data_IF_569250722698
#
_entry.id   IF_569250722698
#
_cell.length_a   1.000
_cell.length_b   1.000
_cell.length_c   1.000
_cell.angle_alpha   90.00
_cell.angle_beta   90.00
_cell.angle_gamma   90.00
#
_symmetry.space_group_name_H-M   'P 1'
#
loop_
_entity.id
_entity.type
_entity.pdbx_description
1 polymer ?
#
# COMPACT_ATOMS: atom_id res chain seq x y z
N UNK A 1 18.55 20.29 -5.80
CA UNK A 1 17.03 20.04 -5.41
C UNK A 1 16.58 21.01 -5.55
N UNK A 2 15.56 20.80 -6.70
CA UNK A 2 14.14 21.58 -7.35
C UNK A 2 13.29 20.92 -6.71
N UNK A 3 12.15 21.81 -5.92
CA UNK A 3 11.10 21.10 -5.27
C UNK A 3 9.65 21.57 -5.49
N UNK A 4 9.84 22.49 -6.69
CA UNK A 4 8.55 22.51 -7.46
C UNK A 4 9.08 23.05 -9.31
N UNK A 5 8.61 22.49 -10.07
CA UNK A 5 8.47 22.20 -11.17
C UNK A 5 7.61 23.39 -12.25
N UNK A 6 6.44 23.70 -11.75
CA UNK A 6 5.77 24.31 -12.01
C UNK A 6 5.14 25.61 -12.57
N UNK A 7 6.34 25.96 -12.31
CA UNK A 7 7.20 27.77 -12.70
C UNK A 7 7.63 27.43 -14.26
N UNK A 8 7.55 26.40 -14.69
CA UNK A 8 8.32 25.79 -15.99
C UNK A 8 6.39 25.91 -17.04
N UNK A 9 6.37 26.70 -18.00
CA UNK A 9 5.28 26.46 -18.76
C UNK A 9 4.82 25.51 -19.15
N UNK A 10 3.77 24.67 -18.79
CA UNK A 10 2.91 23.17 -19.52
C UNK A 10 3.24 22.21 -18.45
N UNK A 11 3.70 22.52 -17.85
CA UNK A 11 3.70 21.89 -16.30
C UNK A 11 2.67 22.55 -15.37
N UNK A 12 1.96 21.08 -14.79
CA UNK A 12 1.20 21.03 -13.83
C UNK A 12 0.89 19.77 -12.90
N UNK A 13 0.74 20.01 -11.64
CA UNK A 13 0.77 18.76 -10.30
C UNK A 13 1.59 19.28 -9.32
N UNK A 14 1.65 18.07 -9.23
CA UNK A 14 3.52 17.96 -8.43
C UNK A 14 4.35 17.71 -9.15
N UNK A 15 5.57 17.92 -9.33
CA UNK A 15 6.97 17.66 -10.17
C UNK A 15 8.24 18.44 -9.51
N UNK A 16 8.88 17.36 -8.74
CA UNK A 16 10.08 17.62 -8.53
C UNK A 16 11.27 16.88 -8.69
N UNK A 17 11.95 17.69 -8.49
CA UNK A 17 13.71 16.99 -8.62
C UNK A 17 14.54 16.78 -7.14
N UNK A 18 15.04 15.33 -6.86
CA UNK A 18 16.23 15.25 -5.68
C UNK A 18 17.31 14.99 -6.91
N UNK A 19 18.36 16.04 -6.50
CA UNK A 19 19.55 15.31 -7.04
C UNK A 19 20.46 14.10 -6.53
N UNK A 20 20.29 13.96 -5.41
CA UNK A 20 20.80 13.09 -4.77
C UNK A 20 20.69 11.88 -5.04
N UNK A 21 19.17 11.65 -4.54
CA UNK A 21 18.40 10.39 -5.48
C UNK A 21 18.44 10.16 -7.19
N UNK A 22 18.63 11.11 -7.83
CA UNK A 22 18.71 11.50 -9.37
C UNK A 22 17.21 11.12 -9.57
N UNK A 23 15.90 11.65 -8.70
CA UNK A 23 14.71 11.38 -9.14
C UNK A 23 13.72 12.67 -9.31
N UNK A 24 13.25 12.58 -10.73
CA UNK A 24 12.19 12.75 -10.63
C UNK A 24 10.89 12.60 -10.46
N UNK A 25 9.69 12.85 -9.11
CA UNK A 25 9.13 12.68 -8.58
C UNK A 25 7.75 13.29 -9.29
N UNK A 26 6.88 12.80 -9.71
CA UNK A 26 5.72 12.72 -10.81
C UNK A 26 4.21 12.43 -9.75
N UNK A 27 3.51 13.46 -9.66
CA UNK A 27 2.04 13.10 -8.20
C UNK A 27 1.36 14.00 -8.99
N UNK A 28 0.08 13.34 -10.06
CA UNK A 28 -0.93 13.80 -10.89
C UNK A 28 -0.29 14.77 -11.64
N UNK A 29 0.48 14.83 -12.45
CA UNK A 29 1.33 15.78 -13.03
C UNK A 29 1.08 15.80 -14.31
N UNK A 30 0.79 16.68 -14.88
CA UNK A 30 0.69 17.34 -16.31
C UNK A 30 1.80 17.95 -17.17
N UNK A 31 2.81 17.13 -18.50
CA UNK A 31 3.53 18.12 -19.16
C UNK A 31 3.18 18.22 -19.95
N UNK A 32 2.85 19.13 -20.98
CA UNK A 32 2.64 19.81 -22.08
C UNK A 32 4.29 20.38 -23.02
N UNK A 33 5.09 19.25 -23.33
CA UNK A 33 5.86 20.03 -24.10
C UNK A 33 5.87 20.90 -25.59
N UNK A 34 4.96 20.24 -26.17
CA UNK A 34 4.25 21.00 -26.89
C UNK A 34 5.21 20.99 -28.48
N UNK A 35 6.14 22.39 -29.26
CA UNK A 35 6.78 21.60 -29.86
C UNK A 35 8.41 21.65 -29.68
N UNK A 36 8.59 21.07 -28.30
CA UNK A 36 9.34 20.17 -27.53
C UNK A 36 9.46 19.41 -27.01
N UNK A 37 10.27 18.06 -26.18
CA UNK A 37 9.92 16.73 -25.84
C UNK A 37 9.61 17.65 -24.51
N UNK A 38 8.35 16.98 -23.71
CA UNK A 38 8.13 17.40 -22.42
C UNK A 38 9.47 16.81 -20.89
N UNK A 39 10.28 16.04 -21.46
CA UNK A 39 11.11 15.34 -20.68
C UNK A 39 12.56 14.79 -22.23
N UNK A 40 13.52 16.06 -21.66
CA UNK A 40 14.51 15.09 -22.56
C UNK A 40 15.94 15.62 -21.60
N UNK A 41 16.34 14.24 -21.39
CA UNK A 41 17.35 14.13 -20.09
C UNK A 41 19.02 13.30 -21.05
N UNK A 42 19.83 13.89 -20.43
CA UNK A 42 21.09 13.24 -20.06
C UNK A 42 21.72 13.00 -19.31
N UNK A 43 20.81 12.55 -18.04
CA UNK A 43 21.25 12.40 -16.42
C UNK A 43 21.31 10.43 -16.39
N UNK A 44 22.63 10.71 -16.03
CA UNK A 44 22.43 9.09 -15.97
C UNK A 44 22.07 8.47 -15.42
N UNK A 45 20.86 7.37 -15.03
CA UNK A 45 20.84 6.59 -13.73
C UNK A 45 19.05 7.51 -13.83
N UNK A 46 18.76 8.41 -14.55
CA UNK A 46 17.15 9.30 -13.71
C UNK A 46 16.05 8.21 -14.18
N UNK A 47 15.79 8.25 -12.60
CA UNK A 47 14.10 8.02 -12.12
C UNK A 47 13.56 8.81 -12.58
N UNK A 48 11.88 8.33 -13.29
CA UNK A 48 11.13 9.03 -13.47
C UNK A 48 9.73 8.24 -11.94
N UNK A 49 9.14 8.83 -10.64
CA UNK A 49 9.12 7.81 -9.74
C UNK A 49 7.28 8.86 -9.55
N UNK A 50 6.23 7.76 -10.06
CA UNK A 50 5.32 8.17 -10.42
C UNK A 50 4.37 7.77 -9.06
N UNK A 51 3.54 8.95 -9.56
CA UNK A 51 2.13 8.79 -7.89
C UNK A 51 1.20 9.05 -8.65
N UNK A 52 -0.40 8.48 -8.89
CA UNK A 52 -1.63 8.84 -9.20
C UNK A 52 -1.36 8.83 -11.04
N UNK A 53 -2.15 9.65 -11.79
CA UNK A 53 -2.42 9.82 -12.82
C UNK A 53 -1.39 11.03 -13.57
N UNK A 54 -0.37 10.18 -14.51
CA UNK A 54 0.67 11.63 -14.76
C UNK A 54 0.21 11.54 -16.19
N UNK A 55 -0.04 12.95 -17.20
CA UNK A 55 -0.34 12.75 -18.38
C UNK A 55 1.15 13.63 -19.07
N UNK A 56 1.89 13.13 -20.23
CA UNK A 56 2.78 13.88 -21.12
C UNK A 56 2.38 13.57 -22.39
N UNK A 57 2.35 14.93 -23.11
CA UNK A 57 2.34 15.54 -24.50
C UNK A 57 3.30 16.18 -25.23
N UNK A 58 3.01 15.72 -26.10
CA UNK A 58 4.02 16.62 -27.44
C UNK A 58 3.81 16.39 -28.57
N UNK A 59 4.11 17.57 -29.61
CA UNK A 59 3.68 17.61 -31.12
C UNK A 59 5.25 17.31 -32.10
N UNK A 60 6.33 17.26 -30.93
CA UNK A 60 7.85 17.35 -31.58
C UNK A 60 7.93 15.97 -32.08
N UNK A 61 9.53 15.42 -31.78
CA UNK A 61 9.43 14.22 -32.43
C UNK A 61 10.00 13.13 -31.81
N UNK A 62 9.83 13.31 -30.66
CA UNK A 62 8.96 12.37 -29.53
C UNK A 62 8.86 13.25 -27.92
N UNK A 63 7.76 12.48 -27.39
CA UNK A 63 7.45 13.31 -26.09
C UNK A 63 8.55 12.74 -25.05
N UNK A 64 9.17 11.96 -24.24
CA UNK A 64 10.22 11.40 -24.05
C UNK A 64 11.59 10.96 -24.34
N UNK A 65 12.40 11.76 -24.45
CA UNK A 65 14.00 11.17 -25.06
C UNK A 65 14.61 11.32 -23.67
N UNK A 66 15.58 10.13 -24.32
CA UNK A 66 17.28 9.89 -23.28
C UNK A 66 17.86 9.45 -23.46
N UNK A 67 19.47 9.80 -23.46
CA UNK A 67 20.63 9.48 -23.66
C UNK A 67 21.39 8.44 -23.17
N UNK A 68 21.09 8.67 -21.35
CA UNK A 68 21.52 7.80 -20.76
C UNK A 68 20.49 7.01 -19.84
N UNK A 69 20.48 5.81 -19.05
CA UNK A 69 19.53 4.73 -19.55
C UNK A 69 18.52 5.39 -18.09
N UNK A 70 17.58 4.86 -18.02
CA UNK A 70 16.25 6.07 -17.32
C UNK A 70 15.21 4.78 -16.88
N UNK A 71 15.01 5.07 -15.52
CA UNK A 71 13.87 3.92 -15.18
C UNK A 71 12.75 4.79 -14.91
N UNK A 72 11.44 4.17 -15.20
CA UNK A 72 9.75 4.69 -14.91
C UNK A 72 9.87 3.59 -14.15
N UNK A 73 9.11 3.89 -12.18
CA UNK A 73 8.71 3.11 -11.39
C UNK A 73 7.59 4.24 -10.70
N UNK A 74 7.31 3.36 -9.74
CA UNK A 74 6.30 3.82 -8.86
C UNK A 74 4.92 3.28 -8.89
N UNK A 75 4.00 3.59 -8.13
CA UNK A 75 2.53 3.21 -8.18
C UNK A 75 1.18 3.97 -9.16
N UNK A 76 1.75 4.93 -9.42
CA UNK A 76 1.57 5.65 -10.60
C UNK A 76 1.15 4.99 -11.90
N UNK A 77 0.44 6.00 -12.88
CA UNK A 77 -0.19 6.13 -14.19
C UNK A 77 0.97 6.82 -14.68
N UNK A 78 1.37 6.66 -16.14
CA UNK A 78 2.06 7.33 -16.65
C UNK A 78 1.49 7.27 -18.60
N UNK A 79 0.67 8.13 -19.07
CA UNK A 79 -0.02 8.31 -20.19
C UNK A 79 1.08 9.31 -20.71
N UNK A 80 1.66 8.82 -21.99
CA UNK A 80 2.68 9.58 -22.95
C UNK A 80 1.97 9.32 -24.25
N UNK A 81 2.03 10.54 -24.81
CA UNK A 81 1.14 11.00 -26.41
C UNK A 81 1.83 11.84 -27.24
N UNK A 82 3.02 11.11 -28.44
CA UNK A 82 2.89 12.31 -29.35
C UNK A 82 2.46 12.39 -30.46
N UNK A 83 2.21 13.31 -30.95
CA UNK A 83 1.26 13.32 -32.29
C UNK A 83 2.22 13.53 -33.21
N UNK A 84 3.60 13.55 -33.32
CA UNK A 84 4.73 13.97 -34.91
C UNK A 84 5.12 13.04 -34.66
N UNK A 85 5.68 12.21 -33.96
CA UNK A 85 6.83 11.00 -33.87
C UNK A 85 6.74 9.82 -32.69
N UNK A 86 7.90 9.80 -31.98
CA UNK A 86 7.76 8.72 -30.38
C UNK A 86 7.25 9.17 -29.39
N UNK A 87 6.17 8.07 -28.88
CA UNK A 87 5.94 8.64 -27.33
C UNK A 87 7.45 8.56 -26.44
N UNK A 88 7.65 7.31 -26.20
CA UNK A 88 9.08 7.19 -25.44
C UNK A 88 10.33 6.64 -26.76
N UNK A 89 11.17 7.62 -26.38
CA UNK A 89 13.28 7.48 -27.47
C UNK A 89 14.28 7.28 -26.57
N UNK A 90 14.35 6.00 -26.17
CA UNK A 90 15.80 5.38 -25.56
C UNK A 90 16.62 5.57 -26.86
N UNK A 91 17.33 6.66 -26.54
CA UNK A 91 17.99 7.05 -28.12
C UNK A 91 20.21 6.17 -27.38
N UNK A 92 20.21 5.11 -28.03
CA UNK A 92 21.44 4.29 -28.01
C UNK A 92 21.37 4.43 -26.17
N UNK A 93 20.76 4.13 -25.75
CA UNK A 93 20.49 3.38 -24.46
C UNK A 93 19.22 2.33 -23.68
N UNK A 94 19.22 2.13 -22.13
CA UNK A 94 17.97 1.26 -21.66
C UNK A 94 16.96 2.03 -20.99
N UNK A 95 15.78 1.23 -21.36
CA UNK A 95 14.45 1.50 -20.40
C UNK A 95 14.57 0.91 -19.29
N UNK A 96 13.99 0.92 -18.43
CA UNK A 96 13.23 0.10 -17.42
C UNK A 96 12.19 0.00 -17.00
N UNK A 97 11.37 -0.52 -17.15
CA UNK A 97 9.66 0.05 -16.40
C UNK A 97 9.18 -0.81 -15.22
N UNK A 98 9.52 -0.76 -14.26
CA UNK A 98 8.92 -1.17 -13.11
C UNK A 98 7.68 -0.80 -11.78
N UNK A 99 7.02 -2.02 -11.83
CA UNK A 99 5.61 -1.78 -10.71
C UNK A 99 5.16 -0.76 -10.92
N UNK A 100 5.07 -0.29 -12.13
CA UNK A 100 3.91 1.07 -12.44
C UNK A 100 3.14 0.51 -13.57
N UNK A 101 2.02 1.66 -14.25
CA UNK A 101 1.59 1.35 -15.57
C UNK A 101 2.02 2.62 -16.24
N UNK A 102 2.54 2.19 -17.81
CA UNK A 102 2.85 2.68 -19.07
C UNK A 102 2.04 2.72 -19.77
N UNK A 103 1.30 3.96 -20.45
CA UNK A 103 0.80 4.02 -21.64
C UNK A 103 1.50 4.82 -22.50
N UNK A 104 1.88 4.39 -23.71
CA UNK A 104 3.00 4.71 -24.33
C UNK A 104 1.86 4.99 -25.99
N UNK A 105 1.62 6.37 -26.50
CA UNK A 105 1.06 6.52 -27.56
C UNK A 105 1.78 7.41 -28.96
N UNK A 106 2.72 6.51 -29.94
CA UNK A 106 3.54 7.64 -31.06
C UNK A 106 2.85 7.68 -32.57
N UNK A 107 3.14 8.78 -33.42
CA UNK A 107 2.57 8.68 -34.25
C UNK A 107 3.75 7.58 -35.63
N UNK A 108 4.59 7.39 -34.91
CA UNK A 108 5.80 6.21 -35.23
C UNK A 108 6.02 5.44 -34.55
N UNK A 109 6.52 5.73 -33.29
CA UNK A 109 6.59 4.42 -32.09
C UNK A 109 6.10 4.81 -30.67
N UNK A 110 5.31 3.34 -30.11
CA UNK A 110 4.97 3.81 -28.90
C UNK A 110 6.36 3.57 -28.15
N UNK A 111 7.10 2.82 -28.13
CA UNK A 111 8.32 2.87 -27.00
C UNK A 111 10.12 2.36 -28.32
N UNK A 112 10.60 3.06 -28.07
CA UNK A 112 11.84 2.74 -29.39
C UNK A 112 12.80 2.88 -28.67
N UNK A 113 14.21 1.69 -29.36
CA UNK A 113 15.42 2.13 -28.99
C UNK A 113 15.89 3.20 -30.11
N UNK A 114 16.98 2.86 -30.88
CA UNK A 114 17.76 3.70 -31.69
C UNK A 114 17.73 3.02 -33.22
N UNK A 115 18.30 2.01 -32.74
CA UNK A 115 18.80 0.91 -34.06
C UNK A 115 18.85 -0.22 -33.50
N UNK A 116 18.69 -0.95 -32.39
CA UNK A 116 18.85 -2.29 -32.04
C UNK A 116 19.98 -2.71 -31.88
N UNK A 117 21.12 -1.54 -32.36
CA UNK A 117 22.62 -2.50 -32.37
C UNK A 117 23.57 -1.84 -31.59
N UNK A 118 23.12 -0.84 -30.44
CA UNK A 118 23.94 -0.76 -29.16
C UNK A 118 23.53 -1.27 -28.10
N UNK A 119 23.28 -2.38 -27.90
CA UNK A 119 23.11 -3.37 -27.17
C UNK A 119 21.42 -2.75 -25.99
N UNK A 120 20.67 -1.72 -26.67
CA UNK A 120 19.92 -1.06 -25.90
C UNK A 120 18.90 -2.32 -25.49
N UNK A 121 18.41 -2.13 -24.39
CA UNK A 121 17.46 -3.34 -23.96
C UNK A 121 16.21 -2.18 -23.15
N UNK A 122 14.91 -2.62 -23.46
CA UNK A 122 13.53 -2.85 -22.70
C UNK A 122 13.69 -3.45 -21.81
N UNK A 123 13.88 -2.77 -20.06
CA UNK A 123 12.93 -4.31 -19.39
C UNK A 123 12.03 -3.47 -18.99
N UNK A 124 10.80 -4.97 -18.62
CA UNK A 124 9.49 -4.19 -17.61
C UNK A 124 9.71 -5.49 -17.00
N UNK A 125 9.27 -5.02 -15.72
CA UNK A 125 8.96 -5.69 -14.22
C UNK A 125 7.91 -5.59 -13.61
N UNK A 126 7.13 -6.40 -13.45
CA UNK A 126 5.93 -6.55 -12.67
C UNK A 126 5.06 -5.22 -13.15
N UNK A 127 5.13 -4.89 -14.58
CA UNK A 127 4.41 -3.48 -14.85
C UNK A 127 3.12 -3.64 -15.67
N UNK A 128 2.28 -3.00 -15.67
CA UNK A 128 1.47 -2.99 -17.51
C UNK A 128 1.54 -2.33 -18.06
N UNK A 129 2.15 -2.43 -19.36
CA UNK A 129 2.48 -1.47 -20.03
C UNK A 129 1.55 -1.79 -21.65
N UNK A 130 1.41 -0.62 -22.21
CA UNK A 130 0.60 -0.67 -23.72
C UNK A 130 1.38 0.66 -24.09
N UNK A 131 1.76 0.06 -25.48
CA UNK A 131 2.62 0.34 -26.60
C UNK A 131 1.83 0.60 -28.04
N UNK A 132 1.74 1.79 -28.44
CA UNK A 132 0.78 1.64 -29.78
C UNK A 132 1.58 2.87 -30.87
N UNK A 133 2.22 2.45 -32.33
CA UNK A 133 2.85 3.18 -32.96
C UNK A 133 2.35 3.03 -33.92
N UNK A 134 1.76 3.79 -34.71
CA UNK A 134 1.11 4.01 -35.59
C UNK A 134 1.47 4.14 -37.63
N UNK A 135 3.11 4.42 -37.55
CA UNK A 135 4.01 4.01 -38.66
C UNK A 135 4.37 3.04 -39.01
N UNK A 136 5.37 3.06 -37.61
CA UNK A 136 6.55 1.82 -37.91
C UNK A 136 6.48 0.86 -37.23
N UNK A 137 6.05 0.81 -35.68
CA UNK A 137 6.21 -0.21 -34.90
C UNK A 137 5.80 -0.06 -33.29
N UNK A 138 4.42 -0.42 -32.68
CA UNK A 138 4.27 -0.73 -30.95
C UNK A 138 5.40 -0.26 -30.19
N UNK A 139 6.43 -1.57 -30.77
CA UNK A 139 7.54 -1.53 -29.89
C UNK A 139 8.66 -2.52 -30.93
N UNK A 140 9.87 -1.08 -30.76
CA UNK A 140 10.91 -1.17 -31.57
C UNK A 140 12.17 -1.01 -31.47
N UNK A 141 13.30 -1.38 -32.08
CA UNK A 141 14.99 -0.57 -32.46
C UNK A 141 15.65 -1.07 -30.67
N UNK A 142 15.27 -1.95 -30.43
CA UNK A 142 15.80 -2.46 -29.22
C UNK A 142 16.77 -4.01 -29.88
N UNK A 143 17.51 -3.87 -29.15
CA UNK A 143 18.32 -5.60 -29.42
C UNK A 143 18.03 -6.32 -28.29
N UNK A 144 17.43 -5.83 -27.06
CA UNK A 144 16.66 -6.73 -26.32
C UNK A 144 15.64 -6.80 -25.53
N UNK A 145 14.53 -6.91 -25.72
CA UNK A 145 13.88 -7.06 -24.84
C UNK A 145 13.35 -8.48 -23.62
N UNK A 146 13.27 -7.87 -22.11
CA UNK A 146 13.22 -8.49 -21.02
C UNK A 146 11.99 -8.32 -20.00
N UNK A 147 11.17 -9.45 -19.76
CA UNK A 147 10.04 -9.32 -19.33
C UNK A 147 10.66 -10.52 -18.12
N UNK A 148 10.44 -9.61 -17.04
CA UNK A 148 10.52 -10.15 -15.68
C UNK A 148 8.64 -9.98 -14.58
N UNK A 149 8.15 -10.94 -14.54
CA UNK A 149 7.03 -11.14 -13.97
C UNK A 149 5.71 -10.85 -14.69
N UNK A 150 6.38 -10.51 -16.25
CA UNK A 150 5.13 -10.06 -17.52
C UNK A 150 5.12 -11.05 -18.48
N UNK A 151 4.04 -10.95 -19.34
CA UNK A 151 3.91 -11.43 -20.46
C UNK A 151 3.31 -10.57 -21.13
N UNK A 152 3.93 -10.54 -22.82
CA UNK A 152 2.82 -9.94 -23.79
C UNK A 152 1.21 -10.41 -23.63
N UNK A 153 0.49 -10.08 -23.99
CA UNK A 153 -1.14 -10.58 -23.19
C UNK A 153 -1.81 -9.78 -24.75
N UNK A 154 -1.43 -9.05 -25.52
CA UNK A 154 -2.37 -8.46 -26.76
C UNK A 154 -1.15 -7.95 -27.75
N UNK A 155 -1.55 -8.44 -29.06
CA UNK A 155 -2.09 -9.01 -29.36
C UNK A 155 -2.00 -10.70 -29.76
N UNK A 156 -2.85 -11.18 -29.87
CA UNK A 156 -2.03 -13.35 -29.10
C UNK A 156 -1.19 -13.48 -30.55
N UNK A 157 -0.16 -14.76 -30.05
CA UNK A 157 1.15 -14.83 -31.19
C UNK A 157 1.69 -13.61 -31.60
N UNK A 158 2.32 -12.62 -30.62
CA UNK A 158 3.31 -11.77 -30.67
C UNK A 158 4.11 -12.43 -29.99
N UNK A 159 5.88 -12.28 -30.35
CA UNK A 159 6.87 -12.63 -29.99
C UNK A 159 7.73 -11.44 -30.18
N UNK A 160 9.16 -10.97 -29.17
CA UNK A 160 10.19 -10.06 -29.76
C UNK A 160 10.86 -10.95 -30.88
N UNK A 161 11.23 -10.29 -32.04
CA UNK A 161 12.32 -10.77 -33.01
C UNK A 161 13.13 -10.07 -32.72
N UNK A 162 14.35 -10.67 -32.81
CA UNK A 162 15.99 -10.66 -32.63
C UNK A 162 15.93 -10.22 -33.93
N UNK A 163 15.64 -10.20 -34.70
CA UNK A 163 16.26 -9.80 -36.72
C UNK A 163 15.41 -8.65 -36.92
N UNK A 164 13.93 -8.29 -36.26
CA UNK A 164 13.62 -7.10 -36.34
C UNK A 164 13.85 -5.73 -35.47
N UNK A 165 14.64 -6.75 -34.65
CA UNK A 165 14.67 -5.56 -33.20
C UNK A 165 13.50 -5.02 -32.47
N UNK A 166 12.86 -5.78 -32.22
CA UNK A 166 11.08 -5.24 -31.86
C UNK A 166 10.13 -6.41 -32.01
N UNK A 167 9.31 -5.95 -31.38
CA UNK A 167 7.45 -7.30 -31.18
C UNK A 167 7.02 -7.02 -32.66
N UNK A 168 6.93 -8.61 -33.10
CA UNK A 168 6.61 -8.64 -33.98
C UNK A 168 5.34 -10.14 -33.78
N UNK A 169 5.09 -10.00 -35.31
CA UNK A 169 4.07 -11.22 -35.36
C UNK A 169 4.29 -11.60 -37.10
N UNK A 170 4.31 -12.82 -37.03
CA UNK A 170 4.71 -13.46 -38.58
C UNK A 170 5.66 -12.75 -39.22
N UNK A 171 6.65 -12.30 -38.66
CA UNK A 171 7.57 -11.81 -39.51
C UNK A 171 7.50 -10.66 -39.90
N UNK A 172 6.59 -9.70 -39.19
CA UNK A 172 5.99 -8.02 -39.52
C UNK A 172 5.91 -7.45 -37.98
N UNK A 173 6.87 -6.63 -38.24
CA UNK A 173 6.79 -5.63 -36.42
C UNK A 173 5.11 -5.34 -36.60
N UNK A 174 4.61 -5.06 -35.17
CA UNK A 174 3.32 -5.09 -35.21
C UNK A 174 3.05 -3.19 -35.01
N UNK A 175 2.08 -3.07 -35.42
CA UNK A 175 1.76 -1.26 -35.09
C UNK A 175 0.44 -1.20 -34.28
N UNK A 176 -0.82 -2.36 -34.47
CA UNK A 176 -1.11 -2.01 -33.46
C UNK A 176 -0.75 -2.21 -32.14
N UNK A 177 -1.63 -1.90 -30.91
CA UNK A 177 -1.91 -2.05 -29.58
C UNK A 177 -1.06 -2.97 -29.20
N UNK A 178 -0.13 -3.34 -28.70
CA UNK A 178 0.89 -4.00 -27.56
C UNK A 178 0.70 -3.77 -26.52
N UNK A 179 -0.08 -5.32 -25.61
CA UNK A 179 -0.20 -4.83 -23.90
C UNK A 179 0.37 -5.69 -23.62
N UNK A 180 1.07 -5.55 -22.46
CA UNK A 180 2.20 -5.93 -21.67
C UNK A 180 1.13 -6.53 -19.73
N UNK A 181 1.21 -7.52 -19.18
CA UNK A 181 0.89 -7.25 -18.27
C UNK A 181 1.68 -8.45 -17.31
N UNK A 182 1.21 -8.13 -16.00
CA UNK A 182 1.93 -8.94 -14.99
C UNK A 182 1.70 -10.34 -14.86
N UNK A 183 2.44 -10.81 -14.67
CA UNK A 183 1.92 -12.59 -14.53
C UNK A 183 2.04 -13.10 -12.83
N UNK A 184 3.21 -12.43 -12.59
CA UNK A 184 3.61 -12.45 -10.78
C UNK A 184 3.27 -11.31 -9.88
N UNK A 185 2.86 -11.11 -9.40
CA UNK A 185 2.68 -9.67 -8.18
C UNK A 185 3.58 -10.28 -7.07
N UNK A 186 3.60 -9.15 -6.75
CA UNK A 186 4.69 -8.56 -5.13
C UNK A 186 4.11 -8.64 -4.25
N UNK A 187 3.49 -9.91 -4.14
CA UNK A 187 2.33 -10.17 -2.68
C UNK A 187 2.28 -11.51 -2.50
N UNK A 188 3.21 -11.89 -1.21
CA UNK A 188 2.83 -12.81 -0.85
C UNK A 188 1.79 -13.49 0.45
N UNK A 189 1.09 -14.33 0.12
CA UNK A 189 0.13 -14.75 1.25
C UNK A 189 0.63 -16.26 1.87
N UNK A 190 1.03 -16.68 2.87
CA UNK A 190 1.25 -17.26 4.26
C UNK A 190 2.56 -17.89 2.91
N UNK A 191 3.49 -16.99 2.54
CA UNK A 191 4.47 -17.34 2.35
C UNK A 191 4.48 -18.20 0.61
N UNK A 192 3.40 -17.98 0.05
CA UNK A 192 3.38 -17.65 -1.14
C UNK A 192 2.98 -16.70 -2.79
N UNK A 193 3.62 -16.53 -3.65
CA UNK A 193 3.70 -15.87 -4.38
C UNK A 193 2.05 -15.89 -4.72
N UNK A 194 1.62 -14.68 -5.21
CA UNK A 194 0.11 -14.17 -5.80
C UNK A 194 0.92 -14.37 -7.19
N UNK A 195 -0.27 -14.82 -8.34
CA UNK A 195 0.12 -15.09 -9.68
C UNK A 195 -1.50 -15.13 -10.68
N UNK A 196 -0.95 -14.95 -11.66
CA UNK A 196 -2.49 -14.90 -12.86
C UNK A 196 -3.44 -15.86 -12.75
N UNK A 197 -2.28 -17.05 -12.37
CA UNK A 197 -2.89 -18.57 -12.02
C UNK A 197 -3.84 -19.16 -11.01
N UNK A 198 -3.14 -18.01 -9.94
CA UNK A 198 -4.06 -18.29 -8.55
C UNK A 198 -4.98 -17.37 -7.92
N UNK A 199 -4.81 -15.88 -7.97
CA UNK A 199 -5.11 -14.87 -7.72
C UNK A 199 -6.91 -14.69 -7.76
N UNK A 200 -7.49 -15.61 -8.43
CA UNK A 200 -8.72 -15.89 -8.65
C UNK A 200 -9.33 -16.51 -7.24
N UNK A 201 -8.69 -17.39 -6.64
CA UNK A 201 -8.75 -17.86 -5.65
C UNK A 201 -7.27 -18.48 -4.53
N UNK A 202 -7.11 -18.03 -3.45
CA UNK A 202 -5.79 -18.23 -2.92
C UNK A 202 -5.96 -19.31 -1.63
N UNK A 203 -7.24 -20.05 -2.13
CA UNK A 203 -7.58 -20.75 -0.56
C UNK A 203 -6.43 -22.22 -0.77
N UNK A 204 -6.05 -22.67 -2.40
CA UNK A 204 -5.04 -23.38 -2.13
C UNK A 204 -3.93 -23.50 -1.82
N UNK A 205 -3.36 -22.08 -0.64
CA UNK A 205 -2.31 -22.17 -0.42
C UNK A 205 -2.43 -22.66 1.62
N UNK A 206 -1.71 -23.85 1.64
CA UNK A 206 -2.09 -24.47 3.05
C UNK A 206 -2.03 -23.12 3.88
N UNK A 207 -3.27 -23.51 4.78
CA UNK A 207 -3.30 -22.50 5.85
C UNK A 207 -4.45 -21.31 5.46
N UNK A 208 -4.87 -21.22 4.58
CA UNK A 208 -5.88 -20.19 3.83
C UNK A 208 -6.94 -20.59 3.65
N UNK A 209 -7.71 -20.22 4.44
CA UNK A 209 -9.05 -20.41 4.75
C UNK A 209 -10.17 -19.24 4.30
N UNK A 210 -11.81 -19.58 3.51
CA UNK A 210 -12.58 -18.94 3.87
C UNK A 210 -12.97 -18.40 2.27
N UNK A 211 -13.07 -17.06 2.29
CA UNK A 211 -12.89 -16.46 0.78
C UNK A 211 -11.76 -15.61 0.53
N UNK A 212 -10.42 -15.95 -0.02
CA UNK A 212 -9.45 -15.22 -0.41
C UNK A 212 -8.81 -15.01 -1.71
N UNK A 213 -9.11 -13.84 -2.16
CA UNK A 213 -8.98 -13.91 -3.44
C UNK A 213 -8.38 -12.26 -4.18
N UNK A 214 -7.32 -12.40 -5.27
CA UNK A 214 -6.95 -11.00 -5.45
C UNK A 214 -7.10 -10.43 -6.71
N UNK A 215 -7.55 -9.51 -6.81
CA UNK A 215 -8.05 -8.69 -8.27
C UNK A 215 -6.93 -7.47 -8.92
N UNK A 216 -6.40 -8.06 -9.66
CA UNK A 216 -4.93 -7.67 -10.25
C UNK A 216 -5.20 -6.07 -10.74
N UNK A 217 -6.35 -5.70 -11.24
CA UNK A 217 -6.68 -4.50 -12.33
C UNK A 217 -7.02 -3.55 -10.90
N UNK A 218 -7.70 -3.84 -9.49
CA UNK A 218 -7.95 -3.01 -9.14
C UNK A 218 -7.08 -3.12 -7.98
N UNK A 219 -6.05 -3.76 -7.50
CA UNK A 219 -5.25 -4.47 -6.82
C UNK A 219 -5.77 -4.48 -5.44
N UNK A 220 -6.87 -5.00 -5.25
CA UNK A 220 -7.72 -5.46 -4.06
C UNK A 220 -7.68 -6.91 -4.06
N UNK A 221 -7.08 -7.19 -2.38
CA UNK A 221 -7.12 -8.82 -1.85
C UNK A 221 -8.23 -8.43 -1.17
N UNK A 222 -9.17 -9.54 -1.39
CA UNK A 222 -10.36 -9.54 -0.42
C UNK A 222 -10.16 -9.97 0.19
N UNK A 223 -10.62 -10.59 1.36
CA UNK A 223 -10.82 -11.34 3.08
C UNK A 223 -12.45 -11.53 3.52
N UNK A 224 -13.28 -12.36 3.21
CA UNK A 224 -14.18 -12.81 3.15
C UNK A 224 -14.24 -13.98 4.51
N UNK A 225 -14.70 -13.45 5.60
CA UNK A 225 -14.32 -14.92 6.28
C UNK A 225 -13.62 -15.47 6.42
N UNK A 226 -12.18 -14.96 6.68
CA UNK A 226 -10.99 -15.66 6.04
C UNK A 226 -10.16 -15.88 6.70
N UNK A 227 -9.39 -16.83 6.67
CA UNK A 227 -8.17 -17.50 8.17
C UNK A 227 -7.01 -17.52 6.97
N UNK A 228 -6.06 -16.69 7.64
CA UNK A 228 -4.44 -16.93 6.93
C UNK A 228 -3.58 -17.27 8.25
N UNK A 229 -3.05 -18.81 8.38
CA UNK A 229 -2.48 -19.19 8.95
C UNK A 229 -0.78 -19.72 8.86
N UNK A 230 0.21 -19.13 9.60
CA UNK A 230 1.14 -19.90 8.82
C UNK A 230 1.99 -20.19 10.13
N UNK A 231 3.61 -20.96 9.63
CA UNK A 231 4.18 -21.05 10.74
C UNK A 231 5.43 -20.47 10.74
N UNK A 232 5.94 -20.49 9.28
CA UNK A 232 7.32 -19.73 9.08
C UNK A 232 7.57 -18.52 8.60
N UNK A 233 6.29 -18.00 7.88
CA UNK A 233 5.78 -17.09 6.88
C UNK A 233 5.52 -15.92 7.33
N UNK A 234 5.41 -14.78 6.59
CA UNK A 234 4.14 -13.53 6.73
C UNK A 234 3.18 -14.21 6.43
N UNK A 235 2.10 -13.56 7.45
CA UNK A 235 0.71 -13.94 6.98
C UNK A 235 0.37 -13.09 5.59
N UNK A 236 0.34 -11.65 5.83
CA UNK A 236 0.60 -11.18 4.27
C UNK A 236 2.05 -10.60 4.02
N UNK A 237 2.75 -10.54 3.03
CA UNK A 237 4.00 -9.77 2.69
C UNK A 237 3.89 -9.08 1.37
N UNK A 238 3.95 -7.65 1.38
CA UNK A 238 3.33 -6.76 0.36
C UNK A 238 4.62 -5.98 -0.04
N UNK A 239 4.74 -5.68 -0.90
CA UNK A 239 5.78 -5.41 -2.08
C UNK A 239 4.81 -4.26 -3.20
N UNK A 240 3.64 -4.77 -3.26
CA UNK A 240 2.72 -3.98 -4.07
C UNK A 240 1.97 -2.49 -3.76
N UNK A 241 2.56 -1.53 -4.50
CA UNK A 241 1.72 -0.06 -3.92
C UNK A 241 0.23 -0.01 -4.26
N UNK A 242 0.18 0.63 -3.94
CA UNK A 242 -1.51 0.99 -3.71
C UNK A 242 -2.17 -0.33 -3.35
N UNK A 243 -2.22 -1.13 -2.89
CA UNK A 243 -2.78 -2.42 -2.49
C UNK A 243 -3.94 -2.01 -1.32
N UNK A 244 -5.20 -2.45 -1.89
CA UNK A 244 -6.86 -2.53 -0.68
C UNK A 244 -6.68 -3.53 -0.33
N UNK A 245 -6.56 -4.11 1.12
CA UNK A 245 -7.34 -5.23 1.97
C UNK A 245 -8.82 -4.68 1.80
N UNK A 246 -9.80 -5.34 1.23
CA UNK A 246 -11.10 -5.41 1.59
C UNK A 246 -11.61 -6.55 2.23
N UNK A 247 -12.18 -6.33 3.65
CA UNK A 247 -12.74 -6.64 4.15
C UNK A 247 -14.05 -7.31 4.24
N UNK A 248 -14.66 -8.17 4.60
CA UNK A 248 -15.84 -8.44 4.80
C UNK A 248 -16.42 -9.66 6.74
N UNK A 249 -16.91 -9.77 6.74
CA UNK A 249 -17.12 -10.61 8.07
C UNK A 249 -16.11 -10.28 9.04
N UNK A 250 -15.55 -11.43 9.55
CA UNK A 250 -14.69 -11.92 10.50
C UNK A 250 -13.67 -12.36 10.16
N UNK A 251 -11.99 -11.76 9.80
CA UNK A 251 -11.28 -12.39 9.32
C UNK A 251 -9.35 -12.35 10.32
N UNK A 252 -9.08 -13.70 10.23
CA UNK A 252 -8.31 -13.36 11.00
C UNK A 252 -6.79 -14.21 10.45
N UNK A 253 -5.54 -13.49 10.72
CA UNK A 253 -4.29 -13.97 10.12
C UNK A 253 -3.38 -13.92 11.42
N UNK A 254 -2.82 -14.83 11.43
CA UNK A 254 -1.90 -16.12 12.23
C UNK A 254 -0.46 -16.03 11.90
N UNK A 255 0.55 -15.24 12.47
CA UNK A 255 2.07 -15.79 11.88
C UNK A 255 2.69 -15.96 12.82
N UNK A 256 2.78 -17.67 13.33
CA UNK A 256 3.50 -18.07 14.63
C UNK A 256 5.30 -17.62 14.56
N UNK A 257 5.75 -17.49 13.61
CA UNK A 257 7.43 -17.24 13.47
C UNK A 257 7.84 -16.20 13.41
N UNK A 258 6.14 -15.10 12.46
CA UNK A 258 6.77 -13.99 11.85
C UNK A 258 5.56 -12.48 11.94
N UNK A 259 5.61 -11.98 11.41
CA UNK A 259 4.50 -11.00 11.33
C UNK A 259 3.21 -11.32 10.66
N UNK A 260 2.06 -10.71 10.92
CA UNK A 260 0.78 -11.32 10.17
C UNK A 260 0.73 -10.40 8.84
N UNK A 261 1.62 -9.03 9.41
CA UNK A 261 1.35 -8.16 7.91
C UNK A 261 2.88 -7.44 7.74
N UNK A 262 3.36 -7.15 6.78
CA UNK A 262 4.50 -6.59 6.54
C UNK A 262 3.98 -6.01 5.37
N UNK A 263 4.01 -4.13 5.42
CA UNK A 263 4.34 -3.79 4.37
C UNK A 263 5.41 -2.85 3.93
N UNK A 264 6.02 -3.37 2.79
CA UNK A 264 7.51 -2.57 2.01
C UNK A 264 7.26 -1.02 2.10
N UNK A 265 8.81 -0.25 1.97
CA UNK A 265 9.09 0.64 1.73
C UNK A 265 7.96 1.40 0.87
N UNK A 266 7.81 2.42 0.80
CA UNK A 266 7.12 3.20 -0.60
C UNK A 266 6.01 2.83 -0.78
N UNK A 267 5.17 2.04 -0.20
CA UNK A 267 3.97 0.88 -0.42
C UNK A 267 2.66 1.43 0.28
N UNK A 268 2.10 2.18 -0.64
CA UNK A 268 0.66 2.70 0.63
C UNK A 268 -0.21 1.01 0.13
N UNK A 269 -1.02 0.83 1.64
CA UNK A 269 -1.99 -0.61 2.04
C UNK A 269 -3.08 0.12 2.68
N UNK A 270 -3.79 0.01 1.68
CA UNK A 270 -5.29 0.75 2.61
C UNK A 270 -5.73 -0.81 2.89
N UNK A 271 -6.54 -0.48 4.11
CA UNK A 271 -7.81 -2.00 4.84
C UNK A 271 -9.05 -1.14 5.06
N UNK A 272 -9.86 -1.36 4.30
CA UNK A 272 -11.49 -1.60 4.33
C UNK A 272 -11.98 -2.10 4.52
N UNK A 273 -13.00 -1.89 5.37
CA UNK A 273 -14.22 -3.18 5.44
C UNK A 273 -15.24 -2.20 6.49
N UNK A 274 -16.52 -1.87 5.81
CA UNK A 274 -17.71 -1.29 6.89
C UNK A 274 -17.86 -2.48 7.36
N UNK A 275 -18.37 -2.08 8.76
CA UNK A 275 -18.80 -3.56 10.27
C UNK A 275 -17.72 -4.80 10.12
N UNK A 276 -17.07 -4.60 9.30
CA UNK A 276 -15.42 -5.57 9.47
C UNK A 276 -14.54 -6.06 10.47
N UNK A 277 -14.69 -6.99 10.78
CA UNK A 277 -13.35 -6.87 11.72
C UNK A 277 -12.16 -7.83 11.07
N UNK A 278 -10.89 -7.63 11.60
CA UNK A 278 -9.30 -8.06 11.53
C UNK A 278 -8.91 -8.44 12.57
N UNK A 279 -8.38 -9.21 12.76
CA UNK A 279 -7.71 -10.18 13.94
C UNK A 279 -6.24 -10.32 13.65
N UNK A 280 -5.03 -10.02 14.20
CA UNK A 280 -4.00 -9.50 13.74
C UNK A 280 -2.77 -10.59 14.77
N UNK A 281 -2.33 -11.72 14.06
CA UNK A 281 -1.35 -11.98 15.71
C UNK A 281 -0.27 -12.01 14.53
N UNK A 282 0.87 -11.26 15.02
CA UNK A 282 2.36 -11.37 15.19
C UNK A 282 2.87 -12.95 16.20
N UNK A 283 4.15 -13.18 15.80
CA UNK A 283 4.44 -14.10 16.50
C UNK A 283 5.19 -13.29 18.49
N UNK A 284 4.82 -14.08 19.09
CA UNK A 284 5.16 -14.23 20.36
C UNK A 284 6.79 -14.29 20.96
N UNK A 285 6.89 -13.69 21.84
CA UNK A 285 8.06 -14.10 22.52
C UNK A 285 8.27 -15.19 22.75
N UNK A 286 9.13 -16.06 23.02
CA UNK A 286 9.57 -17.50 23.62
C UNK A 286 10.90 -17.30 24.05
N UNK A 287 11.03 -18.00 24.53
CA UNK A 287 12.64 -18.61 25.44
C UNK A 287 13.50 -19.00 24.47
N UNK A 288 13.62 -19.12 23.34
CA UNK A 288 14.58 -19.26 21.98
C UNK A 288 14.49 -18.31 20.71
N UNK A 289 13.28 -17.45 21.05
CA UNK A 289 12.81 -16.16 19.62
C UNK A 289 12.27 -15.37 20.25
N UNK A 290 13.21 -14.48 19.88
CA UNK A 290 12.44 -12.75 20.00
C UNK A 290 11.07 -13.01 18.95
N UNK A 291 9.69 -12.26 19.45
CA UNK A 291 8.80 -11.89 19.05
C UNK A 291 8.78 -11.09 17.39
N UNK A 292 7.79 -10.92 17.01
CA UNK A 292 7.79 -10.38 15.94
C UNK A 292 6.84 -9.19 15.71
N UNK A 293 5.96 -8.36 15.01
CA UNK A 293 5.09 -7.54 15.20
C UNK A 293 3.74 -7.86 14.35
N UNK A 294 3.12 -7.31 14.62
CA UNK A 294 1.42 -7.89 14.18
C UNK A 294 0.89 -7.20 12.74
N UNK A 295 1.64 -5.95 12.77
CA UNK A 295 1.59 -5.25 11.22
C UNK A 295 2.36 -4.25 11.21
N UNK A 296 3.56 -4.34 10.97
CA UNK A 296 5.03 -3.66 10.30
C UNK A 296 4.70 -2.90 9.52
N UNK A 297 4.55 -1.88 8.87
CA UNK A 297 3.72 -1.23 8.26
C UNK A 297 5.38 -0.17 7.79
N UNK A 298 6.41 -0.30 6.82
CA UNK A 298 7.76 0.34 6.21
C UNK A 298 6.76 1.74 5.29
N UNK A 299 6.12 1.93 4.96
CA UNK A 299 5.15 2.49 3.91
C UNK A 299 4.05 3.37 4.54
N UNK A 300 2.68 3.87 4.11
CA UNK A 300 1.66 4.34 4.45
C UNK A 300 0.91 3.37 4.54
N UNK A 301 0.07 2.93 5.73
CA UNK A 301 -0.87 2.25 6.07
C UNK A 301 -2.38 3.11 6.73
N UNK A 302 -3.14 2.95 5.64
CA UNK A 302 -4.78 3.53 5.86
C UNK A 302 -5.25 2.45 6.32
N UNK A 303 -6.18 2.97 7.40
CA UNK A 303 -7.39 2.00 8.12
C UNK A 303 -8.23 2.33 8.19
N UNK A 304 -9.78 2.22 7.33
CA UNK A 304 -10.81 3.07 7.52
C UNK A 304 -11.88 2.12 7.54
N UNK A 305 -13.43 2.36 8.70
CA UNK A 305 -14.26 2.15 8.46
C UNK A 305 -14.55 0.25 8.87
N UNK A 306 -13.59 -0.33 9.57
CA UNK A 306 -13.55 -1.60 10.53
C UNK A 306 -13.13 -1.50 11.14
N UNK A 307 -13.01 -2.84 11.89
CA UNK A 307 -12.31 -2.92 13.34
C UNK A 307 -11.22 -3.97 13.44
N UNK A 308 -9.88 -3.55 14.00
CA UNK A 308 -9.09 -3.86 13.75
C UNK A 308 -8.19 -4.51 15.39
N UNK A 309 -8.13 -6.02 15.82
CA UNK A 309 -7.52 -6.17 16.76
C UNK A 309 -6.01 -7.11 16.63
N UNK A 310 -5.23 -6.09 16.68
CA UNK A 310 -3.66 -6.52 16.65
C UNK A 310 -2.90 -6.89 18.17
N UNK A 311 -1.74 -8.14 17.87
CA UNK A 311 -1.36 -8.74 19.23
C UNK A 311 -0.04 -9.17 18.32
N UNK A 312 0.93 -8.88 19.71
CA UNK A 312 2.30 -9.60 19.31
C UNK A 312 3.43 -9.51 20.42
N UNK A 313 4.34 -10.08 19.78
CA UNK A 313 5.62 -10.34 21.20
C UNK A 313 6.62 -8.92 20.93
N UNK A 314 6.76 -8.24 19.61
CA UNK A 314 7.71 -6.90 19.88
C UNK A 314 6.57 -6.24 19.41
N UNK A 315 6.02 -5.57 18.65
CA UNK A 315 5.20 -4.36 18.48
C UNK A 315 3.59 -4.93 17.50
N UNK A 316 2.66 -4.20 18.00
CA UNK A 316 1.48 -5.01 17.72
C UNK A 316 0.87 -3.90 16.51
N UNK A 317 1.19 -2.81 16.18
CA UNK A 317 1.30 -1.38 15.17
C UNK A 317 2.67 -0.64 14.76
N UNK A 318 3.75 -0.79 13.95
CA UNK A 318 4.67 -0.29 13.82
C UNK A 318 5.42 0.14 12.71
N UNK A 319 6.27 1.00 12.99
CA UNK A 319 6.93 1.90 11.35
C UNK A 319 6.15 2.41 10.71
N UNK A 320 6.74 3.13 9.70
CA UNK A 320 5.97 3.94 8.89
C UNK A 320 4.73 5.05 8.86
N UNK A 321 3.94 5.58 8.13
CA UNK A 321 3.23 6.33 8.59
C UNK A 321 1.77 5.52 8.32
N UNK A 322 0.74 6.30 9.57
CA UNK A 322 -0.87 5.69 9.44
C UNK A 322 -1.46 6.40 9.72
N UNK A 323 -3.00 6.49 8.99
CA UNK A 323 -3.83 7.15 9.00
C UNK A 323 -5.18 6.01 9.13
N UNK A 324 -6.24 6.58 10.29
CA UNK A 324 -7.10 5.98 11.31
C UNK A 324 -8.46 7.01 10.69
N UNK A 325 -9.46 6.24 9.97
CA UNK A 325 -10.79 6.76 9.39
C UNK A 325 -11.61 6.13 10.12
N UNK A 326 -12.63 6.67 11.01
CA UNK A 326 -13.78 6.15 11.47
C UNK A 326 -13.54 4.45 11.47
N UNK A 327 -12.50 4.19 12.41
CA UNK A 327 -12.34 2.86 12.64
C UNK A 327 -12.12 2.87 13.79
N UNK A 328 -12.11 1.28 14.25
CA UNK A 328 -11.77 1.11 15.77
C UNK A 328 -10.71 -0.31 16.12
N UNK A 329 -9.65 0.16 16.65
CA UNK A 329 -8.35 -0.58 16.55
C UNK A 329 -7.95 -0.83 17.71
N UNK A 330 -7.76 -1.79 18.23
CA UNK A 330 -7.02 -2.27 19.77
C UNK A 330 -6.06 -3.21 19.24
N UNK A 331 -4.68 -2.51 20.21
CA UNK A 331 -3.10 -2.70 19.07
C UNK A 331 -2.64 -3.38 21.11
N UNK A 332 -2.12 -4.40 20.98
CA UNK A 332 -1.51 -4.64 22.41
C UNK A 332 -0.05 -5.47 22.00
N UNK A 333 1.21 -5.09 22.72
CA UNK A 333 2.27 -6.09 22.35
C UNK A 333 3.15 -6.03 23.79
N UNK A 334 4.07 -7.69 23.86
CA UNK A 334 4.54 -8.11 24.53
C UNK A 334 5.80 -6.47 25.07
N UNK A 335 6.43 -6.05 24.16
CA UNK A 335 7.84 -4.99 24.08
C UNK A 335 8.95 -5.91 23.86
N UNK A 336 9.96 -5.48 23.91
CA UNK A 336 11.12 -6.31 23.73
C UNK A 336 12.35 -5.45 25.27
N UNK A 337 13.27 -5.83 25.85
CA UNK A 337 14.28 -5.17 26.22
C UNK A 337 15.52 -4.34 25.56
N UNK A 338 15.83 -5.38 24.41
CA UNK A 338 16.47 -5.42 23.18
C UNK A 338 16.36 -4.30 22.51
N UNK A 339 14.82 -3.79 22.29
CA UNK A 339 14.58 -2.69 21.85
C UNK A 339 13.65 -1.43 22.46
N UNK A 340 14.73 -0.59 23.17
CA UNK A 340 14.11 0.50 24.23
C UNK A 340 12.74 1.17 24.01
N UNK A 341 12.38 1.27 22.47
CA UNK A 341 10.90 1.67 22.58
C UNK A 341 10.18 1.10 22.12
N UNK A 342 10.31 -0.40 21.99
CA UNK A 342 9.02 -1.10 21.57
C UNK A 342 7.83 -1.48 22.60
N UNK A 343 6.61 -1.22 21.74
CA UNK A 343 5.38 -1.55 22.64
C UNK A 343 4.36 -1.62 21.69
N UNK A 344 2.93 -1.26 22.20
CA UNK A 344 1.64 -1.71 21.44
C UNK A 344 1.52 -0.91 20.11
N UNK A 345 2.16 0.52 20.26
CA UNK A 345 1.88 0.89 18.90
C UNK A 345 3.69 1.83 19.08
N UNK A 346 4.62 1.85 17.86
CA UNK A 346 6.10 1.93 18.65
C UNK A 346 6.53 2.32 16.92
N UNK A 347 7.44 2.88 17.07
CA UNK A 347 8.56 3.42 16.07
C UNK A 347 7.73 4.18 14.84
N UNK A 348 6.68 4.66 14.80
CA UNK A 348 6.01 5.20 13.89
C UNK A 348 7.54 6.37 12.87
N UNK A 349 6.39 6.76 11.62
CA UNK A 349 7.52 8.03 11.33
C UNK A 349 6.84 8.77 11.14
N UNK A 350 5.74 9.12 11.71
CA UNK A 350 4.93 10.66 12.03
C UNK A 350 3.37 9.95 13.22
N UNK A 351 3.21 10.70 14.01
CA UNK A 351 2.16 10.79 14.91
C UNK A 351 1.17 10.54 14.06
N UNK A 352 0.02 8.80 14.17
CA UNK A 352 -0.97 8.99 13.42
C UNK A 352 -2.32 10.11 12.78
N UNK A 353 -2.76 10.02 11.56
CA UNK A 353 -3.51 10.75 11.54
C UNK A 353 -4.84 10.22 12.10
N UNK A 354 -5.98 11.45 12.59
CA UNK A 354 -6.89 10.47 13.20
C UNK A 354 -8.11 11.48 12.70
N UNK A 355 -8.57 10.66 11.91
CA UNK A 355 -10.05 11.40 11.09
C UNK A 355 -11.59 10.48 11.93
N UNK A 356 -12.51 11.09 12.29
CA UNK A 356 -13.83 10.44 13.36
C UNK A 356 -13.54 9.29 13.80
N UNK A 357 -11.81 9.34 15.17
CA UNK A 357 -11.77 8.25 15.64
C UNK A 357 -10.94 9.35 16.91
N UNK A 358 -10.65 8.50 17.85
CA UNK A 358 -9.88 9.57 18.70
C UNK A 358 -8.65 7.86 19.75
N UNK A 359 -7.62 8.25 20.19
CA UNK A 359 -6.80 7.43 20.48
C UNK A 359 -7.48 7.28 22.40
N UNK A 360 -8.16 6.22 22.99
CA UNK A 360 -8.41 6.23 24.49
C UNK A 360 -7.28 5.36 25.12
N UNK A 361 -6.68 6.13 25.98
CA UNK A 361 -5.22 5.52 26.88
C UNK A 361 -5.50 5.98 28.20
N UNK A 362 -4.52 5.56 29.02
CA UNK A 362 -3.98 5.89 30.34
C UNK A 362 -3.75 7.17 30.39
N UNK A 363 -4.21 7.77 31.74
CA UNK A 363 -3.56 9.58 31.63
C UNK A 363 -2.36 9.54 31.60
N UNK A 364 -1.88 10.52 31.06
CA UNK A 364 -0.47 11.06 30.81
C UNK A 364 0.15 10.06 29.38
N UNK A 365 -0.55 9.40 28.92
CA UNK A 365 -0.16 8.52 27.71
C UNK A 365 0.15 9.61 26.66
N UNK A 366 1.24 9.58 25.82
CA UNK A 366 1.70 10.61 24.60
C UNK A 366 2.71 9.99 23.81
N UNK A 367 2.82 10.68 22.79
CA UNK A 367 3.54 10.52 21.76
C UNK A 367 5.46 10.90 21.72
N UNK A 368 6.22 10.18 22.22
CA UNK A 368 7.67 10.26 22.51
C UNK A 368 8.48 10.35 21.37
N UNK A 369 9.05 11.22 20.81
CA UNK A 369 9.73 11.67 19.59
C UNK A 369 11.37 10.97 20.42
N UNK A 370 11.74 10.32 19.39
CA UNK A 370 13.25 9.90 19.67
C UNK A 370 13.83 9.62 18.33
N UNK A 371 15.44 9.69 17.86
CA UNK A 371 15.68 9.64 16.97
C UNK A 371 16.82 8.40 16.91
N UNK A 372 17.17 7.95 16.26
CA UNK A 372 18.14 6.65 15.72
C UNK A 372 19.04 6.65 14.64
N UNK A 373 19.36 5.39 14.10
CA UNK A 373 20.33 5.67 12.60
C UNK A 373 19.47 5.62 11.67
N UNK A 374 17.86 4.95 11.56
CA UNK A 374 16.86 5.18 10.54
C UNK A 374 16.33 6.84 10.50
N UNK A 375 15.88 7.70 11.20
CA UNK A 375 15.94 8.48 10.96
C UNK A 375 14.77 9.46 12.83
N UNK A 376 13.81 9.97 12.64
CA UNK A 376 12.91 10.42 13.51
C UNK A 376 11.79 9.09 13.85
N UNK A 377 11.65 8.86 14.66
CA UNK A 377 10.22 8.02 14.64
C UNK A 377 9.68 8.40 16.44
N UNK A 378 8.35 7.71 16.53
CA UNK A 378 7.60 8.22 17.28
C UNK A 378 6.83 6.78 18.25
N UNK A 379 6.92 6.64 19.52
CA UNK A 379 6.35 5.55 20.18
C UNK A 379 5.18 6.59 21.33
N UNK A 380 4.56 5.56 21.43
CA UNK A 380 3.25 5.69 22.16
C UNK A 380 3.90 5.24 23.67
N UNK A 381 3.84 6.03 24.54
CA UNK A 381 4.58 6.06 26.01
C UNK A 381 3.11 6.35 27.44
N UNK A 382 3.74 6.30 28.00
CA UNK A 382 3.01 6.05 29.37
C UNK A 382 3.68 8.01 30.17
N UNK A 383 2.57 7.84 31.50
CA UNK A 383 3.87 9.11 32.38
C UNK A 383 4.98 8.89 32.54
N UNK A 384 5.30 8.08 32.97
CA UNK A 384 6.73 7.49 33.18
C UNK A 384 7.81 7.27 31.90
N UNK A 385 7.59 7.88 31.00
CA UNK A 385 7.95 7.36 29.32
C UNK A 385 8.59 6.05 29.14
N UNK A 386 8.13 5.43 29.65
CA UNK A 386 8.13 3.67 29.28
C UNK A 386 6.94 3.54 27.94
N UNK A 387 7.22 2.99 27.07
CA UNK A 387 6.45 2.07 25.82
C UNK A 387 5.32 1.30 26.13
N UNK A 388 4.20 1.85 26.01
CA UNK A 388 2.90 1.21 26.50
C UNK A 388 2.90 -0.29 25.96
N UNK A 389 2.78 -1.44 26.68
CA UNK A 389 2.89 -2.72 26.64
C UNK A 389 1.44 -3.55 26.68
N UNK A 390 0.97 -2.59 26.92
CA UNK A 390 -0.97 -2.88 26.91
C UNK A 390 -1.70 -2.61 26.47
N UNK A 391 -2.97 -3.01 25.79
CA UNK A 391 -4.20 -2.53 25.14
C UNK A 391 -4.02 -0.86 24.75
N UNK A 392 -3.77 -0.53 23.94
CA UNK A 392 -4.33 0.43 23.09
C UNK A 392 -5.47 0.79 22.26
N UNK A 393 -6.38 1.24 22.67
CA UNK A 393 -7.42 1.43 21.84
C UNK A 393 -7.40 3.14 20.62
N UNK A 394 -8.36 2.91 19.82
CA UNK A 394 -8.40 3.90 19.14
C UNK A 394 -9.80 3.77 18.64
N UNK A 395 -10.51 4.27 18.85
CA UNK A 395 -11.89 4.37 18.72
C UNK A 395 -12.71 5.35 18.03
N UNK A 396 -13.77 5.31 17.21
CA UNK A 396 -15.00 6.03 16.59
C UNK A 396 -16.07 6.73 18.08
N UNK A 397 -15.90 5.91 19.66
CA UNK A 397 -17.36 5.83 20.55
C UNK A 397 -16.38 6.19 21.46
N UNK A 398 -15.77 7.56 22.10
CA UNK A 398 -14.70 7.25 23.44
C UNK A 398 -15.67 7.06 24.64
N UNK A 399 -17.13 7.07 24.50
CA UNK A 399 -17.97 6.68 25.43
C UNK A 399 -18.19 5.69 25.98
N UNK A 400 -18.41 4.41 24.46
CA UNK A 400 -17.78 3.22 24.36
C UNK A 400 -16.85 2.73 24.59
N UNK A 401 -15.98 2.31 26.12
CA UNK A 401 -15.57 1.94 26.38
C UNK A 401 -15.69 0.37 26.62
N UNK A 402 -15.68 -0.52 25.64
CA UNK A 402 -15.91 -1.51 25.13
C UNK A 402 -15.39 -1.97 26.54
N UNK A 403 -16.67 -2.79 27.54
CA UNK A 403 -17.07 -3.79 28.20
C UNK A 403 -16.00 -4.68 27.68
N UNK A 404 -14.91 -5.18 28.55
CA UNK A 404 -13.91 -6.83 28.33
C UNK A 404 -15.30 -7.72 28.07
N UNK A 405 -15.12 -8.61 27.12
CA UNK A 405 -16.11 -10.19 27.35
C UNK A 405 -16.62 -10.40 28.29
N UNK A 406 -18.05 -9.98 28.49
CA UNK A 406 -18.26 -10.45 29.60
C UNK A 406 -18.07 -12.01 29.81
N UNK A 407 -17.79 -12.93 30.52
CA UNK A 407 -18.16 -13.99 30.52
C UNK A 407 -19.23 -13.86 31.87
N UNK A 408 -20.26 -15.14 31.33
CA UNK A 408 -21.62 -15.65 31.86
C UNK A 408 -21.60 -15.46 33.39
N UNK A 409 -21.29 -14.00 33.95
CA UNK A 409 -21.77 -14.51 35.25
C UNK A 409 -22.49 -12.98 35.70
N UNK A 410 -23.85 -13.27 36.30
CA UNK A 410 -25.09 -12.97 36.42
C UNK A 410 -24.92 -11.37 36.77
N UNK A 411 -25.62 -10.67 36.05
CA UNK A 411 -26.26 -9.58 35.85
C UNK A 411 -26.97 -8.96 36.88
N UNK A 412 -26.01 -8.19 37.52
CA UNK A 412 -26.27 -7.17 38.36
C UNK A 412 -26.30 -5.86 37.43
N UNK A 413 -27.74 -5.43 38.15
CA UNK A 413 -28.30 -4.54 37.44
C UNK A 413 -28.00 -2.88 38.34
N UNK A 414 -27.30 -1.79 37.60
CA UNK A 414 -26.38 -1.29 38.23
C UNK A 414 -27.29 0.13 37.20
N UNK A 415 -28.13 0.73 38.50
CA UNK A 415 -28.98 1.95 38.69
C UNK A 415 -28.11 3.32 39.18
N UNK A 416 -28.10 4.28 38.57
CA UNK A 416 -27.79 5.57 38.77
C UNK A 416 -28.78 6.82 38.41
N UNK A 417 -28.21 7.82 39.58
CA UNK A 417 -29.39 9.09 38.91
C UNK A 417 -28.39 9.74 37.37
N UNK A 418 -29.42 10.87 36.86
CA UNK A 418 -29.07 11.66 35.87
C UNK A 418 -27.56 12.16 36.00
N UNK A 419 -27.24 12.39 37.44
CA UNK A 419 -25.81 12.82 38.02
C UNK A 419 -25.08 12.15 37.83
N UNK A 420 -24.97 11.15 37.57
CA UNK A 420 -23.98 9.88 37.84
C UNK A 420 -23.55 9.09 39.36
N UNK A 421 -24.57 9.11 40.20
CA UNK A 421 -24.48 8.51 41.59
C UNK A 421 -25.00 7.17 41.46
N UNK A 422 -24.33 6.36 41.92
CA UNK A 422 -24.63 4.87 41.92
C UNK A 422 -25.93 4.89 43.07
N UNK A 423 -26.67 4.13 42.16
CA UNK A 423 -27.55 3.33 43.79
C UNK A 423 -27.32 2.24 43.58
N UNK A 424 -27.95 1.64 44.94
CA UNK A 424 -28.50 0.19 45.56
C UNK A 424 -30.16 0.34 45.66
N UNK A 425 -30.23 -0.57 45.14
CA UNK A 425 -31.79 -1.01 44.64
C UNK A 425 -32.33 -1.17 43.60
N UNK A 426 -33.54 -2.12 43.32
CA UNK A 426 -34.06 -2.34 42.00
C UNK A 426 -34.80 -0.83 41.44
N UNK A 427 -34.64 -0.79 40.23
CA UNK A 427 -35.30 0.71 39.88
C UNK A 427 -37.13 0.98 40.27
N UNK A 428 -37.35 -0.20 40.73
CA UNK A 428 -38.79 0.27 40.84
C UNK A 428 -39.18 0.39 42.51
N UNK A 429 -38.49 0.08 43.09
CA UNK A 429 -37.73 0.54 44.51
C UNK A 429 -37.27 1.77 45.20
N UNK A 430 -36.86 2.67 43.83
CA UNK A 430 -36.52 4.06 44.04
C UNK A 430 -37.48 4.69 44.43
N UNK A 431 -37.52 6.28 44.64
CA UNK A 431 -38.58 6.74 44.40
C UNK A 431 -39.03 7.46 43.07
N UNK A 432 -39.74 7.99 42.63
CA UNK A 432 -40.98 8.90 41.80
C UNK A 432 -39.15 9.18 40.46
N UNK A 433 -38.72 9.06 39.73
CA UNK A 433 -37.64 9.81 39.16
C UNK A 433 -37.21 9.28 37.87
N UNK A 434 -36.15 9.80 37.55
CA UNK A 434 -35.65 9.10 35.47
C UNK A 434 -33.80 8.82 36.81
N UNK A 435 -33.57 7.74 36.28
CA UNK A 435 -32.60 7.08 36.40
C UNK A 435 -31.96 6.39 34.97
N UNK A 436 -30.71 6.30 35.39
CA UNK A 436 -29.98 5.29 33.87
C UNK A 436 -29.55 3.91 34.59
N UNK A 437 -30.13 2.64 33.94
CA UNK A 437 -30.40 1.33 34.07
C UNK A 437 -29.26 0.71 33.10
N UNK A 438 -28.79 0.28 33.45
CA UNK A 438 -27.58 -0.28 32.02
C UNK A 438 -27.41 0.41 31.09
N UNK A 439 -27.12 1.39 31.40
CA UNK A 439 -27.36 2.51 30.07
C UNK A 439 -28.71 3.26 29.69
N UNK A 440 -29.42 2.64 29.83
CA UNK A 440 -31.12 3.22 29.12
C UNK A 440 -31.21 4.44 30.59
N UNK A 441 -32.21 5.29 30.11
CA UNK A 441 -33.22 6.10 30.88
C UNK A 441 -34.24 5.47 31.00
N UNK A 442 -34.89 5.46 32.13
CA UNK A 442 -36.09 4.37 32.62
C UNK A 442 -36.42 5.21 34.01
N UNK A 443 -37.77 5.75 33.60
CA UNK A 443 -38.83 6.60 34.62
C UNK A 443 -39.18 5.89 35.28
N UNK A 444 -39.08 6.26 36.59
CA UNK A 444 -39.79 5.63 37.59
C UNK A 444 -41.39 6.26 37.41
N UNK A 445 -42.25 6.01 37.65
CA UNK A 445 -44.10 6.48 38.10
C UNK A 445 -44.19 6.45 39.24
N UNK A 446 -44.07 5.79 40.18
CA UNK A 446 -44.24 5.92 41.55
C UNK A 446 -43.99 7.04 42.50
#
# INVERSE_FOLDING_TARGET
NCNDLTAISGVEGTVRYDANTKTLFLKNAKIDGKGANAIYSKLEGLTLRLAGKNEMRSDYISTIQFIEPMTIAGSGTLDVVCTNGDAIYANCTNLTIDACTVNARGTNYGIVGEDGRNDEKLTIKYATVTAEGGKDASIGCFKYLTLMGCKITQPQGVEFSDELHGVAKDGTLVKDKIAIDPTVFQLWIAGKIVTLDNCADLTAIPGVEGKVNYDPKTRTLTLDNASINTNKHYGILNFLNNLTIKLTGTNTITAQLNNAIYNNDDCLISVVGPNARLNLQGATASEDKAGRQAFQNHGTASISQCAIEASAGINALSFGEWKFDRCNVRAKAEGDEKYRFAGSIAYLAKVPELTGCVLVAQSGTHWKEFSDEYGTNYTLVDAAEKPITDWVTITTDPAGIANPAVSTATTVKNTYTIGGVRLAGEPNQLPKGLYIVNGKKVVNPK
#
